data_IF_808402774376
#
_entry.id   IF_808402774376
#
_cell.length_a   1.000
_cell.length_b   1.000
_cell.length_c   1.000
_cell.angle_alpha   90.00
_cell.angle_beta   90.00
_cell.angle_gamma   90.00
#
_symmetry.space_group_name_H-M   'P 1'
#
loop_
_entity.id
_entity.type
_entity.pdbx_description
1 polymer ?
#
# COMPACT_ATOMS: atom_id res chain seq x y z
N UNK A 1 -26.59 26.97 7.21
CA UNK A 1 -25.29 26.08 6.95
C UNK A 1 -24.36 27.88 6.44
N UNK A 2 -23.24 27.86 7.03
CA UNK A 2 -22.24 28.93 7.18
C UNK A 2 -22.47 29.51 8.64
N UNK A 3 -21.58 29.18 8.93
CA UNK A 3 -21.21 29.40 10.78
C UNK A 3 -19.77 29.63 11.08
N UNK A 4 -19.21 30.83 11.22
CA UNK A 4 -17.47 30.95 11.94
C UNK A 4 -16.65 29.70 12.68
N UNK A 5 -17.57 28.99 12.60
CA UNK A 5 -16.87 27.75 12.82
C UNK A 5 -15.94 26.68 11.50
N UNK A 6 -16.55 27.11 10.38
CA UNK A 6 -16.11 26.30 9.16
C UNK A 6 -14.93 27.31 9.10
N UNK A 7 -15.14 28.52 8.93
CA UNK A 7 -13.64 29.50 8.82
C UNK A 7 -12.49 29.37 9.48
N UNK A 8 -13.44 29.29 11.01
CA UNK A 8 -11.96 28.86 11.86
C UNK A 8 -11.09 27.58 11.94
N UNK A 9 -12.09 26.66 11.28
CA UNK A 9 -11.61 25.20 10.94
C UNK A 9 -10.80 25.08 9.71
N UNK A 10 -11.05 26.01 8.68
CA UNK A 10 -10.13 26.04 7.45
C UNK A 10 -8.60 27.25 8.02
N UNK A 11 -9.24 27.99 8.81
CA UNK A 11 -8.02 28.52 9.37
C UNK A 11 -6.72 28.09 9.80
N UNK A 12 -7.42 26.85 10.73
CA UNK A 12 -6.87 25.97 11.62
C UNK A 12 -5.56 25.22 10.97
N UNK A 13 -7.01 24.55 10.14
CA UNK A 13 -6.29 23.43 9.68
C UNK A 13 -5.19 24.15 8.44
N UNK A 14 -5.10 25.18 8.06
CA UNK A 14 -4.35 26.33 7.21
C UNK A 14 -3.52 26.78 7.97
N UNK A 15 -2.88 26.95 9.06
CA UNK A 15 -2.03 27.56 10.12
C UNK A 15 -1.44 26.27 10.46
N UNK A 16 -1.87 25.06 10.50
CA UNK A 16 -1.14 23.56 10.51
C UNK A 16 -0.82 23.28 9.60
N UNK A 17 -1.34 23.40 8.39
CA UNK A 17 -0.37 22.74 7.32
C UNK A 17 1.11 23.90 7.09
N UNK A 18 0.69 25.29 6.79
CA UNK A 18 1.93 26.13 7.20
C UNK A 18 3.21 26.16 8.10
N UNK A 19 2.61 25.31 9.49
CA UNK A 19 3.81 24.65 10.05
C UNK A 19 4.56 23.78 9.83
N UNK A 20 3.51 22.83 8.96
CA UNK A 20 4.01 21.66 9.02
C UNK A 20 5.55 21.84 7.97
N UNK A 21 4.79 23.21 6.95
CA UNK A 21 5.65 22.95 5.72
C UNK A 21 6.77 24.20 6.18
N UNK A 22 6.66 24.68 6.99
CA UNK A 22 7.95 25.66 7.43
C UNK A 22 9.30 24.18 8.38
N UNK A 23 8.41 23.75 9.32
CA UNK A 23 9.15 22.52 9.50
C UNK A 23 9.56 21.87 8.86
N UNK A 24 9.49 21.60 7.28
CA UNK A 24 9.86 20.77 6.58
C UNK A 24 10.74 21.41 5.76
N UNK A 25 10.41 22.49 5.19
CA UNK A 25 11.80 23.50 5.47
C UNK A 25 12.71 23.88 5.72
N UNK A 26 12.82 23.77 7.29
CA UNK A 26 13.47 23.85 8.11
C UNK A 26 14.54 22.42 8.47
N UNK A 27 13.99 21.51 7.54
CA UNK A 27 14.47 19.99 7.75
C UNK A 27 15.84 19.95 6.27
N UNK A 28 16.16 20.51 5.85
CA UNK A 28 17.54 20.69 5.61
C UNK A 28 18.33 19.73 4.80
N UNK A 29 17.57 18.64 4.20
CA UNK A 29 18.23 17.67 3.63
C UNK A 29 18.57 17.66 2.28
N UNK A 30 20.34 17.55 2.00
CA UNK A 30 20.88 18.33 0.59
C UNK A 30 20.56 17.10 -0.19
N UNK A 31 18.84 16.68 -0.22
CA UNK A 31 18.38 15.83 -1.44
C UNK A 31 16.95 16.33 -1.74
N UNK A 32 17.31 17.95 -1.54
CA UNK A 32 15.99 18.89 -2.07
C UNK A 32 15.51 18.54 -3.34
N UNK A 33 15.94 18.53 -4.45
CA UNK A 33 15.25 18.30 -5.56
C UNK A 33 14.95 16.59 -5.44
N UNK A 34 15.35 15.63 -5.26
CA UNK A 34 14.37 14.28 -5.24
C UNK A 34 13.64 14.27 -4.09
N UNK A 35 13.43 15.09 -3.09
CA UNK A 35 12.24 14.83 -2.29
C UNK A 35 11.36 15.96 -2.90
N UNK A 36 11.66 16.72 -3.45
CA UNK A 36 10.70 17.83 -4.22
C UNK A 36 9.98 17.28 -5.13
N UNK A 37 10.99 16.67 -5.72
CA UNK A 37 10.21 15.75 -7.56
C UNK A 37 9.38 14.80 -6.75
N UNK A 38 9.71 13.82 -5.73
CA UNK A 38 8.32 12.93 -5.47
C UNK A 38 7.65 13.38 -4.38
N UNK A 39 7.61 14.35 -3.91
CA UNK A 39 6.38 15.08 -3.43
C UNK A 39 5.50 15.53 -3.67
N UNK A 40 6.11 16.42 -4.98
CA UNK A 40 5.15 16.84 -6.63
C UNK A 40 4.42 15.90 -7.12
N UNK A 41 5.31 14.42 -7.47
CA UNK A 41 4.70 13.00 -8.16
C UNK A 41 3.39 13.29 -6.87
N UNK A 42 3.95 12.63 -5.75
CA UNK A 42 2.63 12.40 -4.95
C UNK A 42 1.57 13.52 -5.10
N UNK A 43 2.16 14.50 -4.87
CA UNK A 43 0.78 15.78 -4.88
C UNK A 43 -0.28 15.32 -6.12
N UNK A 44 0.30 15.14 -7.66
CA UNK A 44 -0.22 14.99 -8.43
C UNK A 44 -1.46 13.60 -8.31
N UNK A 45 -0.83 12.39 -7.97
CA UNK A 45 -0.75 11.47 -7.38
C UNK A 45 -1.89 11.18 -6.90
N UNK A 46 -2.15 12.03 -5.85
CA UNK A 46 -3.24 11.89 -5.20
C UNK A 46 -4.52 13.28 -5.57
N UNK A 47 -4.20 13.82 -6.83
CA UNK A 47 -4.80 14.78 -7.02
C UNK A 47 -5.80 14.24 -8.05
N UNK A 48 -5.25 13.67 -8.96
CA UNK A 48 -5.26 12.54 -10.22
C UNK A 48 -6.33 11.89 -9.61
N UNK A 49 -6.11 10.70 -8.35
CA UNK A 49 -6.90 9.84 -7.35
C UNK A 49 -8.08 10.41 -7.11
N UNK A 50 -8.01 11.83 -6.48
CA UNK A 50 -8.73 12.16 -6.17
C UNK A 50 -10.40 12.52 -6.82
N UNK A 51 -9.58 13.13 -8.50
CA UNK A 51 -10.96 13.23 -9.12
C UNK A 51 -11.31 12.45 -10.60
N UNK A 52 -10.84 11.20 -10.04
CA UNK A 52 -11.18 9.44 -9.94
C UNK A 52 -12.36 9.11 -9.43
N UNK A 53 -11.63 9.41 -7.92
CA UNK A 53 -12.96 9.12 -6.71
C UNK A 53 -13.98 9.69 -6.86
N UNK A 54 -13.49 11.53 -7.08
CA UNK A 54 -15.31 11.83 -7.42
C UNK A 54 -16.05 11.60 -8.47
N UNK A 55 -15.55 11.21 -9.58
CA UNK A 55 -16.03 10.61 -11.16
C UNK A 55 -16.75 9.21 -10.81
N UNK A 56 -16.26 8.40 -9.65
CA UNK A 56 -17.28 7.21 -9.34
C UNK A 56 -17.72 7.25 -8.24
N UNK A 57 -17.82 7.86 -7.38
CA UNK A 57 -18.76 8.49 -6.63
C UNK A 57 -19.76 9.28 -6.89
N UNK A 58 -19.53 9.51 -8.36
CA UNK A 58 -20.99 10.65 -8.44
C UNK A 58 -22.74 9.34 -8.45
N UNK A 59 -23.81 10.32 -8.68
CA UNK A 59 -24.83 9.75 -8.30
C UNK A 59 -25.15 9.23 -9.88
N UNK A 60 -26.04 7.97 -9.16
CA UNK A 60 -26.45 6.80 -10.08
C UNK A 60 -25.40 5.71 -11.34
N UNK A 61 -24.09 5.79 -10.88
CA UNK A 61 -23.14 5.34 -10.97
C UNK A 61 -23.55 3.86 -10.71
N UNK A 62 -23.11 2.64 -11.76
CA UNK A 62 -23.59 1.28 -11.28
C UNK A 62 -22.72 0.74 -10.61
N UNK A 63 -22.82 -0.09 -9.76
CA UNK A 63 -21.92 -1.13 -8.84
C UNK A 63 -21.10 -1.80 -9.07
N UNK A 64 -20.90 -2.41 -10.72
CA UNK A 64 -19.89 -2.76 -11.97
C UNK A 64 -18.76 -1.68 -12.14
N UNK A 65 -19.11 -0.94 -12.05
CA UNK A 65 -17.93 0.13 -11.81
C UNK A 65 -16.60 0.14 -11.12
N UNK A 66 -17.80 -0.06 -9.97
CA UNK A 66 -16.63 -0.32 -8.56
C UNK A 66 -16.00 -1.62 -8.70
N UNK A 67 -16.79 -2.69 -9.15
CA UNK A 67 -15.69 -3.66 -9.01
C UNK A 67 -14.52 -3.51 -10.47
N UNK A 68 -14.78 -3.09 -11.25
CA UNK A 68 -14.33 -3.10 -12.39
C UNK A 68 -12.87 -1.81 -11.89
N UNK A 69 -13.28 -0.68 -10.60
CA UNK A 69 -12.12 -0.73 -10.02
C UNK A 69 -11.29 -0.91 -9.15
N UNK A 70 -11.57 -2.15 -8.31
CA UNK A 70 -11.07 -2.73 -7.69
C UNK A 70 -10.39 -3.67 -8.09
N UNK A 71 -10.64 -4.58 -9.36
CA UNK A 71 -9.60 -5.56 -10.32
C UNK A 71 -8.73 -4.69 -10.97
N UNK A 72 -8.47 -3.33 -10.92
CA UNK A 72 -7.37 -2.27 -11.66
C UNK A 72 -6.71 -2.09 -10.19
N UNK A 73 -7.70 -1.84 -9.06
CA UNK A 73 -6.67 -1.50 -8.00
C UNK A 73 -5.83 -2.88 -7.81
N UNK A 74 -6.36 -3.91 -7.59
CA UNK A 74 -5.40 -5.18 -7.79
C UNK A 74 -4.08 -5.31 -8.63
N UNK A 75 -4.76 -5.42 -9.66
CA UNK A 75 -3.25 -5.37 -10.66
C UNK A 75 -2.66 -4.48 -10.56
N UNK A 76 -2.88 -3.40 -10.49
CA UNK A 76 -2.04 -2.56 -9.66
C UNK A 76 -1.10 -2.45 -8.51
N UNK A 77 -1.48 -3.09 -7.98
CA UNK A 77 -0.99 -3.81 -6.38
C UNK A 77 -0.39 -4.40 -6.78
N UNK A 78 -0.43 -5.31 -7.48
CA UNK A 78 0.94 -6.81 -7.74
C UNK A 78 1.74 -6.25 -8.52
N UNK A 79 1.45 -5.06 -9.68
CA UNK A 79 2.78 -4.29 -9.85
C UNK A 79 3.54 -4.10 -9.64
N UNK A 80 2.90 -3.01 -8.09
CA UNK A 80 3.71 -2.15 -7.67
C UNK A 80 4.32 -3.22 -6.68
N UNK A 81 4.01 -4.14 -6.27
CA UNK A 81 4.80 -4.89 -5.14
C UNK A 81 6.06 -5.56 -6.02
N UNK A 82 5.87 -6.54 -7.02
CA UNK A 82 6.71 -7.00 -8.43
C UNK A 82 7.85 -5.88 -8.41
N UNK A 83 7.69 -4.64 -8.95
CA UNK A 83 8.64 -3.22 -8.71
C UNK A 83 9.28 -3.03 -7.93
N UNK A 84 8.58 -3.29 -6.88
CA UNK A 84 9.26 -2.99 -4.97
C UNK A 84 9.96 -3.57 -4.31
N UNK A 85 9.88 -5.31 -4.97
CA UNK A 85 10.21 -6.38 -4.03
C UNK A 85 11.30 -7.07 -5.39
N UNK A 86 12.02 -6.29 -6.23
CA UNK A 86 12.64 -7.31 -6.95
C UNK A 86 13.52 -8.99 -6.81
N UNK A 87 13.43 -9.36 -7.54
CA UNK A 87 14.31 -10.79 -7.74
C UNK A 87 13.15 -11.93 -7.07
N UNK A 88 12.21 -11.51 -6.83
CA UNK A 88 11.04 -13.09 -6.55
C UNK A 88 10.32 -13.62 -7.26
N UNK A 89 10.61 -14.54 -8.25
CA UNK A 89 9.78 -15.15 -9.27
C UNK A 89 8.52 -15.36 -8.76
N UNK A 90 7.36 -15.03 -9.68
CA UNK A 90 5.77 -15.19 -9.35
C UNK A 90 5.20 -14.53 -8.75
N UNK A 91 6.13 -13.41 -8.18
CA UNK A 91 5.83 -12.57 -6.92
C UNK A 91 4.58 -11.64 -7.49
N UNK A 92 4.35 -11.56 -8.66
CA UNK A 92 3.51 -10.80 -9.26
C UNK A 92 1.76 -11.55 -8.95
N UNK A 93 1.95 -12.76 -9.46
CA UNK A 93 0.84 -13.42 -9.31
C UNK A 93 0.24 -13.79 -8.22
N UNK A 94 1.42 -14.26 -7.34
CA UNK A 94 1.01 -14.56 -6.05
C UNK A 94 0.44 -13.63 -5.02
N UNK A 95 0.82 -12.14 -4.93
CA UNK A 95 0.56 -11.14 -4.55
C UNK A 95 -0.79 -10.65 -4.95
N UNK A 96 -1.21 -10.67 -5.98
CA UNK A 96 -2.40 -10.94 -6.73
C UNK A 96 -3.48 -11.23 -5.78
N UNK A 97 -3.45 -12.94 -6.09
CA UNK A 97 -4.28 -13.83 -5.70
C UNK A 97 -4.23 -13.73 -4.24
N UNK A 98 -3.26 -12.95 -3.54
CA UNK A 98 -3.10 -12.96 -2.11
C UNK A 98 -4.40 -11.61 -1.65
N UNK A 99 -4.33 -10.72 -2.23
CA UNK A 99 -4.99 -9.24 -2.36
C UNK A 99 -6.43 -9.39 -2.74
N UNK A 100 -6.67 -9.88 -3.76
CA UNK A 100 -7.89 -10.95 -4.35
C UNK A 100 -8.47 -11.32 -3.06
N UNK A 101 -8.07 -11.96 -2.81
CA UNK A 101 -8.56 -13.16 -1.40
C UNK A 101 -8.77 -11.93 0.18
N UNK A 102 -7.62 -11.25 -0.31
CA UNK A 102 -7.88 -10.43 1.57
C UNK A 102 -8.96 -9.66 1.04
N UNK A 103 -9.10 -8.88 -0.33
CA UNK A 103 -10.36 -8.27 -0.70
C UNK A 103 -11.78 -8.95 -0.24
N UNK A 104 -11.93 -10.04 -0.62
CA UNK A 104 -13.25 -11.02 -0.94
C UNK A 104 -13.49 -11.25 0.61
N UNK A 105 -12.45 -11.47 1.29
CA UNK A 105 -12.74 -11.91 3.07
C UNK A 105 -13.38 -10.51 3.77
N UNK A 106 -12.84 -9.93 3.42
CA UNK A 106 -13.12 -8.26 4.25
C UNK A 106 -14.10 -7.82 3.85
N UNK A 107 -14.42 -7.94 2.48
CA UNK A 107 -16.14 -7.30 2.03
C UNK A 107 -17.04 -8.07 2.34
N UNK A 108 -16.75 -9.29 2.39
CA UNK A 108 -17.68 -10.74 2.30
C UNK A 108 -18.21 -10.63 3.65
N UNK A 109 -17.25 -10.76 4.63
CA UNK A 109 -17.55 -10.30 5.89
C UNK A 109 -18.06 -9.18 6.55
N UNK A 110 -17.72 -7.97 5.86
CA UNK A 110 -18.37 -6.77 5.69
C UNK A 110 -19.87 -6.34 5.60
N UNK A 111 -19.58 -6.76 4.37
CA UNK A 111 -21.28 -7.08 3.76
C UNK A 111 -21.82 -7.71 4.40
N UNK A 112 -21.51 -9.54 3.95
CA UNK A 112 -22.46 -10.39 4.67
C UNK A 112 -22.59 -10.43 6.84
N UNK A 113 -22.43 -9.42 7.07
CA UNK A 113 -22.65 -9.53 8.15
C UNK A 113 -23.61 -8.10 8.63
N UNK A 114 -24.05 -7.42 7.44
CA UNK A 114 -24.76 -6.11 7.07
C UNK A 114 -24.40 -5.14 7.97
N UNK A 115 -23.29 -4.64 8.32
CA UNK A 115 -22.52 -3.74 8.92
C UNK A 115 -22.67 -2.39 8.05
N UNK A 116 -22.71 -2.20 6.79
CA UNK A 116 -22.02 -1.48 5.82
C UNK A 116 -23.41 -1.65 4.35
N UNK A 117 -23.83 -0.26 3.77
CA UNK A 117 -24.45 -0.76 2.47
C UNK A 117 -24.22 -1.39 1.59
N UNK A 118 -24.22 -2.13 0.82
CA UNK A 118 -23.11 -2.10 -0.88
C UNK A 118 -23.74 -0.98 -1.63
N UNK A 119 -22.78 -0.44 -1.44
CA UNK A 119 -22.34 1.32 -2.23
C UNK A 119 -21.34 1.69 -3.11
N UNK A 120 -21.19 2.02 -4.28
CA UNK A 120 -19.86 2.37 -4.91
C UNK A 120 -19.15 3.45 -3.49
N UNK A 121 -19.94 4.04 -2.71
CA UNK A 121 -19.35 5.28 -1.50
C UNK A 121 -18.37 4.27 -0.71
N UNK A 122 -18.84 2.87 -0.36
CA UNK A 122 -18.13 2.15 0.79
C UNK A 122 -17.59 0.83 0.38
N UNK A 123 -17.42 0.71 -0.81
CA UNK A 123 -16.90 -0.91 -1.57
C UNK A 123 -15.22 -0.08 -1.90
N UNK A 124 -15.10 1.01 -2.30
CA UNK A 124 -14.04 1.43 -3.55
C UNK A 124 -13.27 1.79 -2.05
N UNK A 125 -13.84 2.68 -1.10
CA UNK A 125 -12.81 3.10 -0.23
C UNK A 125 -12.35 2.43 0.88
N UNK A 126 -13.12 1.14 1.26
CA UNK A 126 -12.84 -0.20 1.78
C UNK A 126 -11.95 -0.82 1.28
N UNK A 127 -12.29 -1.11 -0.06
CA UNK A 127 -11.14 -2.07 -0.51
C UNK A 127 -10.54 -1.72 -1.14
N UNK A 128 -10.10 0.01 -1.11
CA UNK A 128 -8.81 0.63 -1.23
C UNK A 128 -7.58 0.82 -0.29
N UNK A 129 -8.49 0.53 0.88
CA UNK A 129 -7.57 0.71 1.97
C UNK A 129 -7.07 -0.80 2.31
N UNK A 130 -7.79 -1.51 2.52
CA UNK A 130 -7.46 -3.45 2.73
C UNK A 130 -6.51 -3.33 1.23
N UNK A 131 -6.25 -3.31 0.32
CA UNK A 131 -5.45 -3.28 -0.56
C UNK A 131 -4.41 -2.75 -0.36
N UNK A 132 -4.26 -1.43 -0.19
CA UNK A 132 -3.30 -1.02 0.28
C UNK A 132 -2.08 -1.10 1.81
N UNK A 133 -2.88 -1.46 2.87
CA UNK A 133 -2.18 -1.37 3.57
C UNK A 133 -1.63 -3.76 3.68
N UNK A 134 -2.21 -4.09 2.85
CA UNK A 134 -1.79 -5.65 2.42
C UNK A 134 -0.29 -5.72 2.09
N UNK A 135 -0.79 -3.96 0.55
CA UNK A 135 0.48 -3.80 -0.28
C UNK A 135 1.91 -3.65 0.66
N UNK A 136 1.57 -2.56 1.25
CA UNK A 136 2.61 -1.46 2.37
C UNK A 136 3.41 -2.98 3.09
N UNK A 137 2.63 -3.78 3.60
CA UNK A 137 2.85 -4.79 4.35
C UNK A 137 3.88 -6.15 4.15
N UNK A 138 3.46 -6.23 2.33
CA UNK A 138 4.36 -7.06 1.57
C UNK A 138 5.62 -6.63 1.72
N UNK A 139 5.49 -5.51 0.48
CA UNK A 139 6.59 -5.02 0.26
C UNK A 139 7.72 -5.03 1.62
N UNK A 140 7.40 -4.43 2.60
CA UNK A 140 8.48 -4.41 3.79
C UNK A 140 8.73 -5.90 4.38
N UNK A 141 7.74 -6.61 4.33
CA UNK A 141 7.89 -7.92 4.64
C UNK A 141 9.52 -8.79 3.89
N UNK A 142 8.77 -8.50 2.03
CA UNK A 142 9.59 -8.63 1.18
C UNK A 142 11.04 -8.29 1.40
N UNK A 143 11.45 -6.86 1.54
CA UNK A 143 12.57 -6.37 1.61
C UNK A 143 13.53 -6.53 3.22
N UNK A 144 12.19 -6.76 3.39
CA UNK A 144 13.27 -7.60 4.86
C UNK A 144 14.03 -8.89 4.42
N UNK A 145 12.64 -9.81 4.41
CA UNK A 145 13.84 -11.51 3.84
C UNK A 145 14.74 -11.27 2.88
N UNK A 146 14.58 -10.53 2.09
CA UNK A 146 15.40 -10.08 0.65
C UNK A 146 17.02 -9.20 1.20
N UNK A 147 16.83 -8.43 2.50
CA UNK A 147 17.84 -8.08 3.34
C UNK A 147 18.92 -9.18 4.22
N UNK A 148 17.85 -9.99 4.78
CA UNK A 148 18.05 -10.69 5.66
C UNK A 148 18.75 -12.19 5.00
N UNK A 149 18.92 -12.45 3.70
CA UNK A 149 18.81 -13.84 2.56
C UNK A 149 20.40 -12.99 2.23
N UNK A 150 20.58 -11.56 1.62
CA UNK A 150 21.85 -10.88 1.35
C UNK A 150 22.68 -11.03 2.47
N UNK A 151 22.55 -10.79 3.43
CA UNK A 151 23.62 -10.44 4.25
C UNK A 151 24.29 -12.11 5.16
N UNK A 152 23.12 -13.17 4.92
CA UNK A 152 23.48 -14.25 5.58
C UNK A 152 23.93 -15.33 4.18
N UNK A 153 24.00 -14.97 3.04
CA UNK A 153 24.37 -15.35 1.46
C UNK A 153 25.57 -16.77 1.69
N UNK A 154 26.27 -16.18 2.47
CA UNK A 154 27.51 -17.37 2.56
C UNK A 154 27.19 -18.40 3.89
N UNK A 155 26.73 -18.64 4.58
CA UNK A 155 25.85 -19.58 5.64
C UNK A 155 24.70 -20.42 4.80
N UNK A 156 23.97 -19.25 3.98
CA UNK A 156 23.00 -20.29 3.35
C UNK A 156 23.76 -21.29 2.43
N UNK A 157 24.79 -20.67 1.46
CA UNK A 157 25.83 -21.71 0.46
C UNK A 157 26.41 -22.71 0.58
N UNK A 158 27.17 -22.41 2.14
CA UNK A 158 27.45 -23.19 2.92
C UNK A 158 26.61 -24.43 3.38
N UNK A 159 25.42 -24.20 3.58
CA UNK A 159 24.66 -25.30 3.90
C UNK A 159 23.95 -26.19 2.83
N UNK A 160 23.90 -25.29 1.70
CA UNK A 160 23.49 -26.09 0.45
C UNK A 160 24.82 -26.94 -0.24
N UNK A 161 25.77 -26.42 -0.14
CA UNK A 161 26.94 -27.22 -0.49
C UNK A 161 27.22 -28.08 0.29
N UNK A 162 26.72 -28.41 1.61
CA UNK A 162 26.68 -29.54 2.69
C UNK A 162 25.52 -30.31 2.49
N UNK A 163 24.59 -30.30 1.29
CA UNK A 163 23.63 -31.05 0.75
C UNK A 163 22.27 -30.67 1.48
N UNK A 164 22.32 -29.70 2.04
CA UNK A 164 21.01 -29.58 3.07
C UNK A 164 19.92 -28.64 1.31
N UNK A 165 18.91 -29.20 1.68
CA UNK A 165 17.46 -28.84 0.94
C UNK A 165 17.60 -27.10 1.11
N UNK A 166 16.98 -26.43 -0.19
CA UNK A 166 16.52 -25.27 0.03
C UNK A 166 16.08 -24.55 0.64
N UNK A 167 14.81 -25.40 1.25
CA UNK A 167 13.81 -25.24 2.19
C UNK A 167 14.27 -25.45 3.77
N UNK A 168 14.84 -25.95 3.87
CA UNK A 168 15.78 -26.25 5.37
C UNK A 168 16.95 -24.88 5.71
N UNK A 169 17.84 -24.69 4.44
CA UNK A 169 18.89 -24.13 4.49
C UNK A 169 18.31 -22.68 4.49
N UNK A 170 17.09 -21.97 4.36
CA UNK A 170 16.51 -20.90 4.04
C UNK A 170 15.96 -20.81 5.29
N UNK A 171 15.13 -21.39 6.26
CA UNK A 171 14.11 -21.75 6.92
C UNK A 171 14.78 -21.48 8.49
N UNK A 172 15.46 -21.02 8.51
CA UNK A 172 16.06 -20.13 9.74
C UNK A 172 16.24 -18.88 9.72
N UNK A 173 16.79 -18.32 8.56
CA UNK A 173 16.62 -16.80 8.03
C UNK A 173 15.50 -16.58 7.85
N UNK A 174 14.47 -17.43 7.44
CA UNK A 174 13.34 -16.57 7.05
C UNK A 174 12.57 -16.18 8.75
N UNK A 175 12.55 -17.13 9.49
CA UNK A 175 11.86 -17.10 10.87
C UNK A 175 12.83 -15.67 11.58
N UNK A 176 13.98 -15.80 10.63
CA UNK A 176 14.50 -14.23 11.71
C UNK A 176 14.00 -13.11 11.28
N UNK A 177 13.88 -12.91 9.96
CA UNK A 177 13.60 -11.85 9.38
C UNK A 177 12.49 -11.86 9.82
N UNK A 178 11.46 -12.83 9.80
CA UNK A 178 9.67 -12.14 10.35
C UNK A 178 9.65 -12.41 11.94
N UNK A 179 11.18 -12.40 13.01
CA UNK A 179 10.63 -12.12 14.13
C UNK A 179 11.11 -10.51 14.90
N UNK A 180 11.27 -10.39 13.57
CA UNK A 180 11.77 -8.59 13.87
C UNK A 180 10.62 -7.49 14.54
N UNK A 181 9.61 -7.97 14.20
CA UNK A 181 8.05 -7.17 14.33
C UNK A 181 7.82 -7.09 15.71
#
# INVERSE_FOLDING_TARGET
MNGPVELLGVAASGLLVLIAVGISAWAGLRLERDLITAALRALVQLLLLGLVLAALMAPDQPLALSWLWVAVMILFAGWTVHRRVPNVRGLWLLSMGAFAASVIVTLGVLFGAGVFPVTTTTVVPLAGMTIGNSMTATILVGRRIMAEFKDKRLEIEARLALGQPSSEAAKTYLREALRTE
#
